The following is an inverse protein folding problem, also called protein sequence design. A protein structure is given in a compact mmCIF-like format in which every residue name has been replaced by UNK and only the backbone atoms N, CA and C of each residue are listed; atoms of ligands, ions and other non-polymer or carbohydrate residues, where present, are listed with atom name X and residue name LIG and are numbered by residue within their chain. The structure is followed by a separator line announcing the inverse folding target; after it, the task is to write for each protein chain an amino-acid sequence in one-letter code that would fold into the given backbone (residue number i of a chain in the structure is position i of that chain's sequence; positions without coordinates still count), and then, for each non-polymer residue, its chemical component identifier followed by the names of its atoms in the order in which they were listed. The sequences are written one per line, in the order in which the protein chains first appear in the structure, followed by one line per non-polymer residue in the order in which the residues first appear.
data_IF_647833404139
#
_entry.id   IF_647833404139
#
_cell.length_a   1.000
_cell.length_b   1.000
_cell.length_c   1.000
_cell.angle_alpha   90.00
_cell.angle_beta   90.00
_cell.angle_gamma   90.00
#
_symmetry.space_group_name_H-M   'P 1'
#
loop_
_entity.id
_entity.type
_entity.pdbx_description
1 polymer ?
#
# COMPACT_ATOMS: atom_id res chain seq x y z
N UNK A 1 -19.94 -10.73 15.23
CA UNK A 1 -21.24 -11.79 14.96
C UNK A 1 -21.08 -12.51 15.97
N UNK A 2 -22.03 -12.84 16.72
CA UNK A 2 -22.42 -13.16 17.81
C UNK A 2 -22.76 -14.62 17.84
N UNK A 3 -23.10 -14.88 16.58
CA UNK A 3 -23.76 -16.48 15.97
C UNK A 3 -22.66 -17.26 15.33
N UNK A 4 -21.19 -16.51 14.94
CA UNK A 4 -19.91 -17.37 14.66
C UNK A 4 -18.55 -17.10 15.45
N UNK A 5 -18.88 -17.93 16.48
CA UNK A 5 -17.61 -18.25 17.44
C UNK A 5 -16.52 -18.67 17.28
N UNK A 6 -16.66 -19.63 15.99
CA UNK A 6 -15.62 -19.99 14.95
C UNK A 6 -14.46 -19.29 14.29
N UNK A 7 -15.68 -18.24 13.17
CA UNK A 7 -14.79 -17.15 12.84
C UNK A 7 -14.10 -16.03 13.98
N UNK A 8 -14.75 -15.72 14.86
CA UNK A 8 -13.94 -15.21 16.05
C UNK A 8 -13.14 -15.52 16.52
N UNK A 9 -13.01 -16.81 16.83
CA UNK A 9 -11.95 -17.63 17.59
C UNK A 9 -10.43 -17.82 16.43
N UNK A 10 -11.18 -17.83 15.37
CA UNK A 10 -9.99 -17.86 14.42
C UNK A 10 -8.98 -16.78 14.06
N UNK A 11 -9.58 -15.69 14.05
CA UNK A 11 -9.88 -14.07 13.77
C UNK A 11 -9.00 -13.86 15.09
N UNK A 12 -9.36 -13.61 16.48
CA UNK A 12 -9.57 -12.85 17.42
C UNK A 12 -8.03 -13.23 18.14
N UNK A 13 -7.30 -13.04 18.87
CA UNK A 13 -7.33 -11.55 18.75
C UNK A 13 -6.04 -10.85 17.72
N UNK A 14 -6.84 -9.60 16.91
CA UNK A 14 -5.98 -9.25 15.70
C UNK A 14 -4.59 -8.94 16.36
N UNK A 15 -3.96 -9.62 15.23
CA UNK A 15 -3.05 -9.32 15.37
C UNK A 15 -1.84 -7.86 15.35
N UNK A 16 -2.50 -7.49 14.28
CA UNK A 16 -1.76 -5.48 13.86
C UNK A 16 -3.57 -5.04 13.68
N UNK A 17 -3.89 -4.07 14.60
CA UNK A 17 -4.61 -3.03 14.46
C UNK A 17 -4.14 -1.90 14.02
N UNK A 18 -4.26 -1.72 12.82
CA UNK A 18 -3.90 -0.39 11.62
C UNK A 18 -4.61 0.95 11.94
N UNK A 19 -4.28 1.98 12.26
CA UNK A 19 -5.05 3.04 12.40
C UNK A 19 -4.52 4.32 11.97
N UNK A 20 -5.27 5.55 11.71
CA UNK A 20 -4.76 6.74 11.58
C UNK A 20 -4.21 7.34 13.41
N UNK A 21 -3.16 8.15 13.38
CA UNK A 21 -2.82 9.00 14.57
C UNK A 21 -3.85 8.98 15.53
N UNK A 22 -4.86 9.59 14.81
CA UNK A 22 -5.82 10.31 15.57
C UNK A 22 -6.84 9.77 16.32
N UNK A 23 -6.90 8.59 15.81
CA UNK A 23 -7.91 7.55 16.45
C UNK A 23 -6.68 7.07 17.75
N UNK A 24 -5.52 6.34 17.39
CA UNK A 24 -4.49 5.64 18.47
C UNK A 24 -4.94 5.98 19.89
N UNK A 25 -5.38 7.01 20.68
CA UNK A 25 -6.05 6.96 21.68
C UNK A 25 -7.31 5.95 21.82
N UNK A 26 -8.12 6.09 21.22
CA UNK A 26 -9.06 5.20 21.34
C UNK A 26 -8.87 3.37 21.13
N UNK A 27 -8.01 3.38 20.11
CA UNK A 27 -7.79 1.63 20.23
C UNK A 27 -6.06 1.12 21.37
N UNK A 28 -5.82 2.40 21.88
CA UNK A 28 -4.64 2.17 22.51
C UNK A 28 -5.03 2.30 24.06
N UNK A 29 -6.37 2.64 24.16
CA UNK A 29 -7.10 3.42 25.84
C UNK A 29 -8.56 2.58 25.95
N UNK A 30 -9.16 2.97 25.26
CA UNK A 30 -10.66 3.36 25.43
C UNK A 30 -11.16 1.25 24.80
N UNK A 31 -10.22 0.95 23.55
CA UNK A 31 -10.88 -0.34 23.24
C UNK A 31 -10.07 -1.68 23.86
N UNK A 32 -8.82 -1.38 24.37
CA UNK A 32 -8.49 -2.56 25.32
C UNK A 32 -9.07 -1.88 27.02
N UNK A 33 -9.58 -1.24 27.73
CA UNK A 33 -10.75 -1.55 28.55
C UNK A 33 -11.81 -2.10 28.39
N UNK A 34 -11.84 -1.79 27.43
CA UNK A 34 -13.72 -2.75 27.32
C UNK A 34 -13.47 -4.22 27.07
N UNK A 35 -12.30 -4.63 26.17
CA UNK A 35 -12.10 -6.06 26.15
C UNK A 35 -11.56 -6.53 27.42
N UNK A 36 -10.99 -5.72 28.19
CA UNK A 36 -10.54 -6.19 29.17
C UNK A 36 -12.19 -6.10 29.90
N UNK A 37 -13.05 -5.62 30.13
CA UNK A 37 -13.82 -5.70 31.22
C UNK A 37 -15.14 -6.82 30.36
N UNK A 38 -15.12 -7.29 28.94
CA UNK A 38 -15.56 -8.06 28.10
C UNK A 38 -15.03 -9.56 28.71
N UNK A 39 -13.63 -9.51 29.29
CA UNK A 39 -12.81 -10.97 29.43
C UNK A 39 -12.42 -11.40 28.07
N UNK A 40 -12.19 -10.53 27.46
CA UNK A 40 -11.56 -11.09 25.54
C UNK A 40 -9.68 -10.35 25.72
N UNK A 41 -9.23 -10.89 25.09
CA UNK A 41 -7.99 -11.02 24.81
C UNK A 41 -8.00 -9.45 24.04
N UNK A 42 -6.26 -8.83 24.30
CA UNK A 42 -6.09 -7.57 23.62
C UNK A 42 -5.74 -7.90 22.50
N UNK A 43 -5.51 -7.05 20.75
CA UNK A 43 -4.63 -7.12 19.92
C UNK A 43 -3.20 -7.23 20.42
N UNK A 44 -2.28 -7.71 19.61
CA UNK A 44 -1.55 -8.24 19.92
C UNK A 44 -0.05 -6.95 19.50
N UNK A 45 -1.21 -6.55 18.56
CA UNK A 45 -0.50 -5.02 18.16
C UNK A 45 -1.14 -3.88 17.78
N UNK A 46 -0.81 -2.35 17.91
CA UNK A 46 -1.74 -1.25 17.79
C UNK A 46 -0.76 -0.49 16.54
N UNK A 47 -0.97 -0.12 15.66
CA UNK A 47 0.08 0.30 14.61
C UNK A 47 -0.30 1.98 13.76
N UNK A 48 0.00 3.33 14.96
CA UNK A 48 -0.67 4.44 14.06
C UNK A 48 -0.15 4.76 12.90
N UNK A 49 -0.30 5.43 11.86
CA UNK A 49 -0.03 5.84 10.90
C UNK A 49 -0.11 7.80 10.49
N UNK A 50 1.35 8.28 9.94
CA UNK A 50 0.61 9.57 9.98
C UNK A 50 -0.46 9.97 8.79
N UNK A 51 -0.54 11.30 8.52
CA UNK A 51 -1.57 11.51 7.74
C UNK A 51 -0.69 11.80 6.41
N UNK A 52 -1.44 12.14 5.18
CA UNK A 52 -1.02 12.77 4.13
C UNK A 52 -1.66 14.25 3.84
N UNK A 53 -1.04 15.17 3.80
CA UNK A 53 -1.53 16.25 4.02
C UNK A 53 -0.54 17.17 2.58
N UNK A 54 -1.61 17.91 2.40
CA UNK A 54 -0.98 18.89 1.40
C UNK A 54 0.43 20.18 1.69
N UNK A 55 0.94 20.45 1.15
CA UNK A 55 1.97 21.54 1.51
C UNK A 55 1.36 22.89 2.61
N UNK A 56 0.18 23.22 2.31
CA UNK A 56 -1.00 23.82 2.81
C UNK A 56 -1.29 23.40 4.05
N UNK A 57 -1.10 22.24 4.49
CA UNK A 57 -1.62 21.18 5.49
C UNK A 57 -2.70 20.63 5.02
N UNK A 58 -3.75 20.02 6.04
CA UNK A 58 -4.64 18.98 6.28
C UNK A 58 -5.45 19.52 5.12
N UNK A 59 -5.96 17.57 4.28
CA UNK A 59 -6.57 18.19 3.31
C UNK A 59 -7.39 18.18 3.76
N UNK A 60 -8.80 18.98 3.24
CA UNK A 60 -10.17 19.23 3.34
C UNK A 60 -11.14 19.46 2.38
N UNK A 61 -12.43 18.07 2.22
CA UNK A 61 -13.41 18.88 1.00
C UNK A 61 -13.96 20.30 1.06
N UNK A 62 -14.04 20.84 2.62
CA UNK A 62 -14.13 22.21 2.59
C UNK A 62 -13.29 23.21 1.92
N UNK A 63 -11.86 22.49 1.54
CA UNK A 63 -11.05 23.89 0.97
C UNK A 63 -10.89 23.34 -0.64
N UNK A 64 -11.08 22.56 -0.51
CA UNK A 64 -10.93 21.88 -1.99
C UNK A 64 -9.60 21.34 -2.63
N UNK A 65 -9.01 21.02 -1.78
CA UNK A 65 -7.81 20.70 -1.78
C UNK A 65 -7.27 19.04 -1.57
N UNK A 66 -8.30 17.92 -1.67
CA UNK A 66 -8.70 17.07 -1.89
C UNK A 66 -8.07 15.74 -3.07
N UNK A 67 -7.18 15.36 -3.24
CA UNK A 67 -6.92 14.70 -4.12
C UNK A 67 -7.57 13.10 -3.76
N UNK A 68 -8.12 12.67 -5.07
CA UNK A 68 -8.65 11.61 -4.72
C UNK A 68 -7.83 10.62 -5.63
N UNK A 69 -7.71 9.28 -4.56
CA UNK A 69 -6.89 8.55 -5.27
C UNK A 69 -7.20 7.73 -6.19
N UNK A 70 -8.60 7.56 -6.98
CA UNK A 70 -8.71 7.35 -7.89
C UNK A 70 -8.62 8.00 -9.42
N UNK A 71 -8.43 8.96 -8.88
CA UNK A 71 -7.82 9.72 -10.50
C UNK A 71 -6.73 10.10 -10.97
N UNK A 72 -5.61 9.42 -9.97
CA UNK A 72 -4.02 9.33 -9.77
C UNK A 72 -3.97 7.60 -10.35
N UNK A 73 -5.13 7.07 -9.95
CA UNK A 73 -4.87 5.07 -10.16
C UNK A 73 -5.44 5.57 -11.54
N UNK A 74 -6.42 5.63 -12.39
CA UNK A 74 -6.90 6.08 -13.81
C UNK A 74 -6.03 6.75 -14.43
N UNK A 75 -5.19 7.64 -14.33
CA UNK A 75 -3.96 8.20 -14.89
C UNK A 75 -2.80 7.53 -15.05
N UNK A 76 -2.17 7.39 -13.91
CA UNK A 76 -0.96 6.50 -13.53
C UNK A 76 -0.71 5.03 -13.23
N UNK A 77 -1.89 4.70 -12.87
CA UNK A 77 -2.04 2.91 -12.56
C UNK A 77 -1.97 2.85 -10.97
N UNK A 78 -2.87 1.82 -10.87
CA UNK A 78 -2.64 1.32 -9.46
C UNK A 78 -1.40 1.36 -8.34
N UNK A 79 -0.36 0.66 -9.28
CA UNK A 79 0.69 0.34 -8.95
C UNK A 79 1.73 1.39 -8.44
N UNK A 80 1.71 2.61 -9.41
CA UNK A 80 2.44 3.54 -9.27
C UNK A 80 1.85 4.39 -7.85
N UNK A 81 0.61 4.98 -7.68
CA UNK A 81 0.07 5.34 -6.65
C UNK A 81 0.32 4.56 -5.26
N UNK A 82 0.69 3.24 -5.36
CA UNK A 82 0.96 2.93 -4.41
C UNK A 82 1.82 2.58 -3.98
N UNK A 83 2.86 2.36 -5.08
CA UNK A 83 4.87 2.95 -4.59
C UNK A 83 4.41 4.29 -3.80
N UNK A 84 4.08 5.55 -4.46
CA UNK A 84 4.00 6.89 -4.28
C UNK A 84 3.71 6.78 -2.58
N UNK A 85 2.42 6.48 -2.29
CA UNK A 85 1.94 6.40 -0.93
C UNK A 85 2.79 5.72 -0.06
N UNK A 86 3.46 4.48 -0.26
CA UNK A 86 4.51 3.62 0.67
C UNK A 86 5.96 3.69 0.59
N UNK A 87 6.06 4.34 -0.07
CA UNK A 87 7.55 5.40 -0.11
C UNK A 87 7.75 6.48 0.20
N UNK A 88 7.04 7.15 -0.24
CA UNK A 88 7.19 8.31 0.55
C UNK A 88 6.30 9.13 2.17
N UNK A 89 5.76 8.02 2.50
CA UNK A 89 5.42 8.22 3.91
C UNK A 89 5.69 7.51 4.88
N UNK A 90 6.72 7.58 5.71
CA UNK A 90 6.92 6.75 6.71
C UNK A 90 6.08 6.70 7.57
N UNK A 91 5.70 5.75 8.31
CA UNK A 91 4.75 5.39 8.98
C UNK A 91 5.52 6.09 10.90
N UNK A 92 4.63 6.41 11.27
CA UNK A 92 5.03 7.14 12.74
C UNK A 92 4.94 8.54 11.89
N UNK A 93 4.68 9.07 10.94
CA UNK A 93 5.44 10.79 10.36
C UNK A 93 4.13 11.10 9.63
N UNK A 94 3.77 12.34 9.06
CA UNK A 94 2.95 12.71 8.18
C UNK A 94 4.08 12.59 6.94
N UNK A 95 2.75 12.08 6.08
CA UNK A 95 3.63 12.72 4.71
C UNK A 95 3.46 13.99 4.16
N UNK A 96 3.75 14.46 3.13
CA UNK A 96 3.76 15.85 2.36
C UNK A 96 3.50 15.59 0.90
N UNK A 97 2.17 15.48 0.53
CA UNK A 97 2.02 15.25 -0.97
C UNK A 97 2.16 16.62 -2.04
N UNK A 98 3.19 16.38 -3.26
CA UNK A 98 3.37 17.22 -4.08
C UNK A 98 3.24 16.70 -5.07
N UNK A 99 2.65 17.74 -6.36
CA UNK A 99 2.29 16.59 -7.63
C UNK A 99 3.80 16.47 -8.31
N UNK A 100 4.79 17.35 -7.63
CA UNK A 100 6.59 17.42 -8.31
C UNK A 100 6.58 15.93 -7.53
N UNK A 101 6.81 15.94 -6.76
CA UNK A 101 7.51 14.82 -6.00
C UNK A 101 6.38 13.86 -6.36
N UNK A 102 5.05 13.96 -6.72
CA UNK A 102 4.66 12.44 -7.38
C UNK A 102 4.98 11.86 -8.75
N UNK A 103 5.48 13.21 -9.48
CA UNK A 103 5.77 12.96 -11.25
C UNK A 103 7.21 12.87 -10.86
N UNK A 104 7.93 13.13 -10.18
CA UNK A 104 9.12 12.99 -10.11
C UNK A 104 9.40 10.80 -9.24
N UNK A 105 8.90 10.96 -8.18
CA UNK A 105 8.86 9.55 -8.30
C UNK A 105 8.52 8.58 -9.33
N UNK A 106 7.65 8.64 -10.03
CA UNK A 106 7.22 8.10 -11.22
C UNK A 106 8.11 7.84 -12.37
N UNK A 107 8.60 9.30 -12.53
CA UNK A 107 9.86 8.75 -13.37
C UNK A 107 11.44 8.25 -13.35
N UNK A 108 11.37 8.94 -11.82
CA UNK A 108 13.06 8.19 -11.62
C UNK A 108 12.67 7.09 -11.42
N UNK A 109 11.97 6.96 -10.12
CA UNK A 109 12.23 5.19 -9.45
C UNK A 109 11.49 3.85 -10.94
N UNK A 110 10.23 4.43 -10.92
CA UNK A 110 9.60 3.45 -11.59
C UNK A 110 9.83 3.59 -13.24
N UNK A 111 9.82 4.50 -13.65
CA UNK A 111 9.95 4.44 -15.36
C UNK A 111 11.92 4.64 -15.43
N UNK A 112 12.33 5.23 -15.21
CA UNK A 112 14.18 5.18 -15.36
C UNK A 112 14.79 3.79 -14.51
N UNK A 113 14.30 3.96 -13.48
CA UNK A 113 15.39 3.56 -12.42
C UNK A 113 14.82 1.89 -13.11
N UNK A 114 13.83 1.58 -12.63
CA UNK A 114 13.14 -0.21 -12.63
C UNK A 114 12.64 -0.39 -14.25
N UNK A 115 12.27 0.28 -14.92
CA UNK A 115 11.76 0.38 -16.25
C UNK A 115 13.02 -0.10 -17.12
N UNK A 116 14.03 0.68 -16.91
CA UNK A 116 15.05 1.10 -17.65
C UNK A 116 15.58 0.06 -17.94
N UNK A 117 16.14 -0.54 -16.24
CA UNK A 117 16.72 -1.99 -15.99
C UNK A 117 16.11 -2.93 -16.34
N UNK A 118 14.63 -3.32 -16.58
CA UNK A 118 13.86 -4.23 -17.74
C UNK A 118 14.39 -4.06 -18.90
N UNK A 119 13.83 -2.74 -19.86
CA UNK A 119 13.95 -3.08 -20.89
C UNK A 119 15.13 -3.07 -21.41
N UNK A 120 16.46 -2.43 -20.82
CA UNK A 120 18.14 -2.97 -21.21
C UNK A 120 18.06 -4.40 -21.10
N UNK A 121 17.78 -4.88 -20.01
CA UNK A 121 17.97 -6.26 -19.83
C UNK A 121 17.41 -7.40 -21.00
N UNK A 122 16.36 -7.33 -21.03
CA UNK A 122 14.76 -7.80 -22.44
C UNK A 122 15.91 -7.62 -23.45
N UNK A 123 16.47 -6.28 -23.97
CA UNK A 123 17.34 -6.11 -25.26
C UNK A 123 18.37 -6.57 -25.76
N UNK A 124 19.20 -6.82 -24.58
CA UNK A 124 20.22 -7.47 -24.67
C UNK A 124 20.60 -9.09 -24.41
N UNK A 125 19.53 -9.41 -23.57
CA UNK A 125 19.41 -11.43 -24.10
C UNK A 125 18.82 -11.75 -25.11
N UNK A 126 18.14 -10.62 -25.71
CA UNK A 126 17.43 -11.07 -27.19
C UNK A 126 18.51 -11.04 -28.64
N UNK A 127 19.30 -9.81 -28.16
CA UNK A 127 20.44 -9.01 -28.52
C UNK A 127 21.87 -10.75 -28.64
N UNK A 128 22.34 -10.72 -27.30
CA UNK A 128 23.62 -11.44 -27.28
C UNK A 128 22.66 -13.07 -26.91
N UNK A 129 22.18 -13.28 -26.48
CA UNK A 129 21.53 -14.77 -26.39
C UNK A 129 20.72 -15.27 -27.12
N UNK A 130 19.84 -14.66 -28.34
CA UNK A 130 19.14 -15.12 -28.74
C UNK A 130 17.51 -15.83 -28.34
N UNK A 131 17.58 -14.37 -27.25
CA UNK A 131 16.08 -14.76 -26.42
C UNK A 131 15.86 -15.48 -25.35
N UNK A 132 16.65 -16.23 -25.00
CA UNK A 132 16.97 -17.18 -23.87
C UNK A 132 17.74 -16.68 -22.81
N UNK A 133 17.07 -16.88 -21.15
CA UNK A 133 17.37 -16.44 -20.10
C UNK A 133 18.93 -17.64 -20.06
N UNK A 134 20.27 -17.20 -20.22
CA UNK A 134 21.22 -18.13 -19.71
C UNK A 134 21.01 -18.88 -18.19
N UNK A 135 21.80 -19.73 -18.64
CA UNK A 135 22.02 -20.37 -16.89
C UNK A 135 23.04 -19.42 -16.18
N UNK A 136 22.70 -19.74 -15.05
CA UNK A 136 23.67 -18.50 -13.55
C UNK A 136 24.35 -19.72 -13.27
N UNK A 137 25.95 -18.71 -13.80
CA UNK A 137 27.25 -19.61 -13.17
C UNK A 137 28.01 -18.54 -12.26
N UNK A 138 28.10 -19.15 -11.58
CA UNK A 138 29.02 -18.35 -10.41
C UNK A 138 30.62 -17.75 -10.25
N UNK A 139 30.94 -16.44 -9.77
CA UNK A 139 32.47 -16.23 -9.88
C UNK A 139 32.79 -16.08 -10.93
N UNK A 140 32.53 -15.45 -12.11
CA UNK A 140 33.12 -15.28 -13.60
C UNK A 140 33.98 -13.88 -13.09
N UNK A 141 33.59 -12.65 -12.50
CA UNK A 141 34.18 -11.30 -11.79
C UNK A 141 33.57 -11.20 -11.07
N UNK A 142 34.67 -10.17 -10.77
CA UNK A 142 34.62 -9.44 -9.13
C UNK A 142 33.26 -8.52 -9.13
N UNK A 143 32.41 -8.36 -9.86
CA UNK A 143 31.23 -7.39 -10.16
C UNK A 143 30.17 -8.73 -9.83
N UNK A 144 30.10 -9.62 -10.28
CA UNK A 144 29.35 -10.74 -9.94
C UNK A 144 29.02 -11.11 -8.52
N UNK A 145 30.34 -10.85 -7.84
CA UNK A 145 29.87 -11.51 -6.24
C UNK A 145 29.60 -10.28 -5.21
N UNK A 146 30.16 -9.21 -6.00
CA UNK A 146 29.27 -7.65 -5.56
C UNK A 146 27.58 -7.20 -5.60
N UNK A 147 27.38 -7.59 -6.93
CA UNK A 147 26.26 -7.63 -6.91
C UNK A 147 25.15 -8.60 -6.02
N UNK A 148 25.88 -9.92 -5.98
CA UNK A 148 25.22 -11.19 -5.28
C UNK A 148 24.92 -10.66 -3.98
N UNK A 149 26.40 -10.27 -3.49
CA UNK A 149 26.15 -9.83 -1.84
C UNK A 149 25.20 -9.03 -1.59
N UNK A 150 24.90 -7.88 -2.60
CA UNK A 150 24.37 -6.95 -2.17
C UNK A 150 22.86 -7.04 -2.39
N UNK A 151 22.67 -8.28 -3.28
CA UNK A 151 20.86 -8.68 -3.54
C UNK A 151 21.12 -9.49 -2.15
N UNK A 152 21.36 -10.09 -1.53
CA UNK A 152 21.57 -10.97 -0.37
C UNK A 152 21.39 -10.11 1.15
N UNK A 153 22.25 -9.20 0.94
CA UNK A 153 21.67 -8.24 2.27
C UNK A 153 20.48 -7.37 2.21
N UNK A 154 20.47 -7.11 0.74
CA UNK A 154 18.92 -6.25 0.32
C UNK A 154 17.99 -7.14 1.12
N UNK A 155 17.52 -8.54 0.47
CA UNK A 155 16.60 -9.41 0.91
C UNK A 155 16.76 -9.46 2.87
N UNK A 156 17.65 -9.38 3.22
CA UNK A 156 17.43 -9.51 4.74
C UNK A 156 17.12 -8.20 5.42
N UNK A 157 17.55 -7.32 5.31
CA UNK A 157 17.11 -5.87 5.19
C UNK A 157 15.70 -5.49 4.81
N UNK A 158 15.75 -6.14 3.89
CA UNK A 158 13.75 -5.80 3.45
C UNK A 158 13.39 -6.73 4.30
N UNK A 159 13.36 -7.84 4.96
CA UNK A 159 12.63 -8.59 5.29
C UNK A 159 12.74 -7.95 7.03
N UNK A 160 13.71 -7.49 7.54
CA UNK A 160 13.50 -7.31 8.54
C UNK A 160 12.87 -5.49 8.95
N UNK A 161 12.98 -4.82 7.87
CA UNK A 161 12.40 -3.10 7.71
C UNK A 161 10.46 -3.86 7.51
N UNK A 162 10.31 -4.38 6.82
CA UNK A 162 8.78 -5.07 6.47
C UNK A 162 7.88 -5.63 7.56
N UNK A 163 9.01 -6.33 8.13
CA UNK A 163 8.05 -7.24 9.40
C UNK A 163 8.03 -5.54 11.07
N UNK A 164 9.25 -4.80 10.87
CA UNK A 164 8.97 -3.77 11.29
C UNK A 164 8.13 -2.63 10.85
N UNK A 165 7.25 -3.23 9.74
CA UNK A 165 6.26 -1.89 9.13
C UNK A 165 7.15 -0.74 8.67
N UNK A 166 8.28 -0.68 8.68
CA UNK A 166 8.65 0.54 7.86
C UNK A 166 8.59 0.31 6.18
N UNK A 167 7.89 0.15 6.08
CA UNK A 167 7.87 0.10 4.35
C UNK A 167 8.31 0.99 3.49
N UNK A 168 8.32 2.19 4.16
CA UNK A 168 9.83 3.10 2.83
C UNK A 168 11.29 2.57 2.98
N UNK A 169 11.63 2.26 4.18
CA UNK A 169 12.95 1.44 4.04
C UNK A 169 12.93 0.33 3.26
N UNK A 170 12.01 -0.58 3.39
CA UNK A 170 11.85 -1.88 3.11
C UNK A 170 11.70 -1.85 1.36
N UNK A 171 11.54 -0.46 1.12
CA UNK A 171 11.38 -0.33 -0.63
C UNK A 171 12.50 0.31 -1.09
N UNK A 172 13.37 0.84 -0.26
CA UNK A 172 14.88 1.45 -0.43
C UNK A 172 15.28 0.33 -0.46
N UNK A 173 15.44 -0.87 0.13
CA UNK A 173 16.35 -1.60 -0.02
C UNK A 173 15.89 -2.87 -1.54
N UNK A 174 14.72 -2.69 -2.20
CA UNK A 174 14.79 -2.88 -3.35
C UNK A 174 15.34 -2.07 -4.76
N UNK A 175 15.02 -0.71 -4.36
CA UNK A 175 15.79 -0.14 -5.13
C UNK A 175 17.56 0.28 -4.98
N UNK A 176 17.82 -0.36 -3.94
CA UNK A 176 19.65 -0.67 -3.51
C UNK A 176 19.60 -1.86 -4.81
N UNK A 177 19.08 -2.54 -4.39
CA UNK A 177 19.45 -3.42 -5.67
C UNK A 177 19.37 -3.42 -7.28
N UNK A 178 18.24 -2.42 -7.21
CA UNK A 178 18.07 -2.13 -8.89
C UNK A 178 19.26 -0.96 -9.38
N UNK A 179 19.37 0.08 -8.56
CA UNK A 179 20.91 0.66 -8.84
C UNK A 179 22.48 0.29 -8.96
N UNK A 180 22.25 -1.57 -8.01
CA UNK A 180 23.77 -2.16 -8.13
C UNK A 180 23.45 -2.92 -9.44
N UNK A 181 22.26 -3.25 -10.00
CA UNK A 181 21.92 -4.08 -11.00
C UNK A 181 22.54 -3.01 -12.62
N UNK A 182 22.18 -1.60 -12.46
CA UNK A 182 22.37 -0.73 -13.27
C UNK A 182 23.57 -0.28 -13.64
N UNK A 183 24.10 0.13 -12.12
CA UNK A 183 25.41 -0.24 -11.94
C UNK A 183 26.79 -0.70 -12.84
N UNK A 184 26.17 -2.44 -12.58
CA UNK A 184 26.64 -3.91 -13.14
C UNK A 184 26.88 -3.35 -14.23
N UNK A 185 25.77 -3.50 -14.90
CA UNK A 185 26.03 -3.18 -16.42
C UNK A 185 26.93 -2.47 -16.85
N UNK A 186 26.92 -1.42 -16.17
CA UNK A 186 28.25 -0.26 -17.12
C UNK A 186 29.44 -0.15 -16.48
N UNK A 187 29.59 -1.36 -15.38
CA UNK A 187 30.99 -2.25 -15.04
C UNK A 187 31.46 -3.39 -15.78
N UNK A 188 30.54 -4.17 -16.16
CA UNK A 188 31.15 -5.15 -16.72
C UNK A 188 30.85 -4.77 -18.67
N UNK A 189 30.13 -3.62 -19.30
CA UNK A 189 29.95 -3.81 -20.57
C UNK A 189 30.08 -4.26 -21.84
N UNK A 190 28.80 -4.93 -21.45
CA UNK A 190 28.23 -5.88 -21.89
C UNK A 190 28.38 -5.93 -23.48
N UNK A 191 28.28 -4.61 -24.19
CA UNK A 191 28.47 -4.80 -25.77
C UNK A 191 29.81 -4.13 -26.11
N UNK A 192 30.78 -4.54 -24.86
CA UNK A 192 32.46 -4.70 -25.04
C UNK A 192 32.67 -6.38 -25.21
N UNK A 193 32.18 -7.13 -24.21
CA UNK A 193 32.52 -8.66 -24.04
C UNK A 193 31.64 -9.27 -25.33
N UNK A 194 30.99 -8.58 -26.13
CA UNK A 194 30.21 -9.03 -27.51
C UNK A 194 30.82 -8.88 -28.36
N UNK A 195 32.03 -8.57 -28.45
CA UNK A 195 33.00 -8.07 -29.42
C UNK A 195 33.81 -9.11 -30.00
N UNK A 196 34.17 -9.66 -28.59
CA UNK A 196 35.43 -10.95 -28.41
C UNK A 196 34.57 -12.53 -28.24
N UNK A 197 34.36 -13.49 -28.89
CA UNK A 197 34.24 -14.54 -28.56
C UNK A 197 34.07 -15.80 -27.74
N UNK A 198 35.78 -15.41 -27.05
CA UNK A 198 36.14 -15.60 -25.81
C UNK A 198 35.57 -15.64 -24.29
N UNK A 199 34.84 -14.36 -24.62
CA UNK A 199 34.22 -13.83 -23.41
C UNK A 199 32.66 -13.96 -23.43
N UNK A 200 32.38 -14.83 -24.45
CA UNK A 200 30.76 -15.26 -24.30
C UNK A 200 30.94 -15.77 -23.32
N UNK A 201 31.18 -16.52 -22.15
CA UNK A 201 30.44 -17.49 -21.34
C UNK A 201 30.52 -16.42 -20.27
N UNK A 202 31.33 -14.99 -20.39
CA UNK A 202 31.24 -14.19 -18.89
C UNK A 202 30.18 -13.21 -19.34
N UNK A 203 29.74 -12.81 -20.50
CA UNK A 203 28.44 -12.20 -21.24
C UNK A 203 27.15 -12.77 -21.16
N UNK A 204 27.12 -14.06 -21.29
CA UNK A 204 26.35 -15.03 -20.61
C UNK A 204 26.06 -15.24 -18.95
N UNK A 205 26.79 -15.05 -18.46
CA UNK A 205 26.68 -14.68 -17.00
C UNK A 205 26.55 -13.77 -16.32
N UNK A 206 26.67 -12.83 -17.06
CA UNK A 206 26.35 -11.05 -16.92
C UNK A 206 24.92 -11.23 -17.19
N UNK A 207 24.00 -11.70 -18.47
CA UNK A 207 22.69 -11.65 -18.68
C UNK A 207 21.86 -12.46 -17.76
N UNK A 208 22.31 -13.66 -17.16
CA UNK A 208 21.60 -14.76 -16.16
C UNK A 208 21.68 -13.57 -14.47
N UNK A 209 22.60 -13.27 -14.43
CA UNK A 209 23.24 -12.38 -13.17
C UNK A 209 21.95 -11.42 -12.78
N UNK A 210 21.85 -10.43 -14.34
CA UNK A 210 20.68 -9.24 -14.87
C UNK A 210 18.81 -9.65 -14.19
N UNK A 211 19.00 -10.78 -14.99
CA UNK A 211 17.57 -11.59 -15.00
C UNK A 211 17.25 -12.41 -13.42
N UNK A 212 18.36 -12.95 -12.97
CA UNK A 212 18.45 -12.91 -11.74
C UNK A 212 18.30 -11.34 -10.21
N UNK A 213 18.79 -10.70 -10.76
CA UNK A 213 18.29 -9.38 -10.30
C UNK A 213 17.33 -9.24 -10.17
N UNK A 214 16.31 -8.46 -11.27
CA UNK A 214 15.57 -8.59 -11.98
C UNK A 214 13.67 -9.36 -11.20
N UNK A 215 14.27 -10.71 -11.23
CA UNK A 215 13.73 -11.86 -10.70
C UNK A 215 13.11 -11.24 -9.18
N UNK A 216 14.29 -10.95 -8.15
CA UNK A 216 14.34 -10.91 -7.19
C UNK A 216 13.50 -9.25 -6.33
N UNK A 217 13.62 -8.78 -7.36
CA UNK A 217 13.34 -7.29 -7.68
C UNK A 217 11.42 -7.31 -7.54
N UNK A 218 11.35 -8.17 -8.19
CA UNK A 218 9.76 -8.71 -8.85
C UNK A 218 9.07 -8.97 -7.58
N UNK A 219 9.73 -9.48 -7.23
CA UNK A 219 9.12 -11.05 -6.22
C UNK A 219 9.28 -10.09 -4.65
N UNK A 220 10.28 -9.51 -4.25
CA UNK A 220 10.26 -8.48 -3.22
C UNK A 220 9.30 -7.21 -3.52
N UNK A 221 8.67 -6.86 -5.07
CA UNK A 221 7.56 -5.98 -5.05
C UNK A 221 6.30 -6.18 -4.78
N UNK A 222 6.11 -7.30 -4.59
CA UNK A 222 4.90 -8.01 -4.61
C UNK A 222 3.64 -7.50 -3.82
N UNK A 223 3.94 -7.05 -2.68
CA UNK A 223 3.22 -6.41 -1.42
C UNK A 223 3.07 -5.38 -1.73
N UNK A 224 3.58 -4.62 -2.55
CA UNK A 224 3.45 -3.41 -2.66
C UNK A 224 2.71 -3.26 -4.60
N UNK A 225 3.16 -3.65 -5.00
CA UNK A 225 2.89 -3.63 -6.68
C UNK A 225 2.16 -4.75 -7.34
N UNK A 226 0.97 -4.78 -7.72
CA UNK A 226 0.23 -5.95 -7.74
C UNK A 226 0.10 -6.62 -9.29
N UNK A 227 0.71 -5.67 -10.15
CA UNK A 227 0.48 -5.71 -11.76
C UNK A 227 2.18 -5.92 -12.15
N UNK A 228 3.20 -4.55 -11.58
CA UNK A 228 4.84 -4.84 -11.96
C UNK A 228 5.15 -6.45 -11.87
N UNK A 229 5.19 -6.81 -10.42
CA UNK A 229 5.98 -8.09 -10.88
C UNK A 229 5.57 -9.23 -11.48
N UNK A 230 4.30 -9.24 -12.27
CA UNK A 230 4.10 -10.28 -13.25
C UNK A 230 4.74 -10.02 -14.77
N UNK A 231 4.63 -8.59 -14.99
CA UNK A 231 4.62 -8.08 -16.01
C UNK A 231 6.35 -8.12 -16.38
N UNK A 232 7.27 -7.56 -14.86
CA UNK A 232 8.37 -8.80 -15.19
C UNK A 232 8.55 -9.52 -15.34
N UNK A 233 7.94 -10.81 -14.56
CA UNK A 233 8.07 -12.39 -15.03
C UNK A 233 7.84 -12.59 -16.26
N UNK A 234 6.74 -12.13 -16.89
CA UNK A 234 6.81 -12.26 -18.22
C UNK A 234 7.22 -12.07 -19.76
N UNK A 235 7.80 -10.97 -19.18
CA UNK A 235 8.58 -9.89 -19.95
C UNK A 235 10.50 -10.84 -19.97
N UNK A 236 10.52 -11.59 -18.90
CA UNK A 236 11.85 -12.41 -18.57
C UNK A 236 11.73 -13.81 -19.13
N UNK A 237 9.98 -14.00 -19.86
CA UNK A 237 9.57 -15.45 -20.07
C UNK A 237 9.61 -16.57 -18.64
N UNK A 238 9.23 -16.11 -17.31
CA UNK A 238 9.01 -16.56 -16.58
C UNK A 238 8.05 -17.42 -16.14
N UNK A 239 7.51 -18.41 -15.84
CA UNK A 239 5.92 -18.10 -15.12
C UNK A 239 5.77 -17.78 -13.92
N UNK A 240 4.52 -16.39 -13.37
CA UNK A 240 4.41 -16.11 -12.48
C UNK A 240 3.37 -16.96 -12.33
N UNK A 241 3.51 -17.39 -10.62
CA UNK A 241 2.52 -18.35 -9.99
C UNK A 241 1.52 -17.63 -9.59
N UNK A 242 -0.09 -18.56 -9.85
CA UNK A 242 -1.48 -17.41 -9.19
C UNK A 242 -1.45 -16.58 -8.04
N UNK A 243 -0.75 -17.76 -7.20
CA UNK A 243 -0.21 -16.92 -5.68
C UNK A 243 0.66 -16.30 -5.51
N UNK A 244 1.22 -15.37 -6.30
CA UNK A 244 2.78 -15.00 -6.56
C UNK A 244 4.08 -16.03 -5.51
N UNK A 245 4.78 -15.52 -6.02
CA UNK A 245 6.16 -15.93 -5.45
C UNK A 245 6.31 -16.12 -3.87
N UNK A 246 6.88 -17.10 -2.97
CA UNK A 246 6.84 -16.69 -1.69
C UNK A 246 8.62 -15.95 -1.41
N UNK A 247 8.34 -14.89 -0.51
CA UNK A 247 9.25 -14.36 -0.13
C UNK A 247 10.30 -15.04 0.72
N UNK A 248 9.81 -16.08 1.97
CA UNK A 248 10.69 -17.03 2.34
C UNK A 248 11.36 -17.86 1.71
N UNK A 249 12.29 -17.91 2.34
CA UNK A 249 13.88 -18.52 1.75
C UNK A 249 14.67 -18.18 0.15
N UNK A 250 14.16 -16.82 -0.36
CA UNK A 250 14.07 -16.20 -1.34
C UNK A 250 15.93 -15.54 -1.11
N UNK A 251 17.06 -16.63 -2.54
CA UNK A 251 17.86 -16.42 -2.70
C UNK A 251 18.37 -16.28 -4.25
N UNK A 252 19.51 -15.38 -4.11
CA UNK A 252 19.85 -15.11 -5.69
C UNK A 252 19.66 -16.09 -7.20
N UNK A 253 20.84 -17.33 -6.16
CA UNK A 253 20.46 -18.73 -7.13
C UNK A 253 19.95 -18.74 -7.43
N UNK A 254 18.48 -19.16 -7.10
CA UNK A 254 17.18 -19.79 -7.73
C UNK A 254 16.70 -19.38 -8.76
N UNK A 255 17.39 -18.86 -9.89
CA UNK A 255 17.18 -18.16 -11.34
C UNK A 255 16.60 -19.36 -11.81
N UNK A 256 15.44 -19.54 -12.51
CA UNK A 256 14.68 -20.33 -13.22
C UNK A 256 15.50 -20.48 -14.75
N UNK A 257 15.75 -21.26 -15.37
CA UNK A 257 16.06 -21.43 -16.55
C UNK A 257 15.78 -21.76 -17.88
N UNK A 258 15.98 -20.87 -19.34
CA UNK A 258 15.68 -21.35 -20.46
C UNK A 258 14.20 -20.40 -20.25
N UNK A 259 13.88 -19.48 -19.48
CA UNK A 259 13.29 -18.09 -19.69
C UNK A 259 13.59 -17.35 -21.07
N UNK A 260 12.51 -17.75 -22.07
CA UNK A 260 11.89 -17.27 -23.23
C UNK A 260 11.53 -15.68 -22.96
N UNK A 261 12.68 -14.78 -23.45
CA UNK A 261 12.33 -13.13 -23.05
C UNK A 261 10.73 -12.79 -24.33
N UNK A 262 10.08 -11.70 -24.18
CA UNK A 262 9.57 -11.42 -25.11
C UNK A 262 10.17 -10.66 -25.97
N UNK A 263 9.82 -10.78 -27.05
CA UNK A 263 10.60 -9.96 -28.42
C UNK A 263 11.20 -8.83 -28.45
N UNK A 264 9.89 -7.77 -27.63
CA UNK A 264 10.22 -6.62 -27.59
C UNK A 264 9.81 -6.04 -26.30
N UNK A 265 10.34 -5.57 -25.45
CA UNK A 265 9.73 -5.13 -24.28
C UNK A 265 8.76 -4.20 -24.21
N UNK A 266 7.97 -3.90 -23.25
CA UNK A 266 6.73 -2.93 -23.17
C UNK A 266 7.35 -2.15 -21.97
N UNK A 267 7.33 -0.62 -21.64
CA UNK A 267 7.46 -0.19 -20.51
C UNK A 267 6.66 -0.32 -19.58
N UNK A 268 7.03 -1.23 -18.29
CA UNK A 268 5.87 -1.32 -17.56
C UNK A 268 5.49 -0.03 -16.80
N UNK A 269 6.31 0.98 -16.49
CA UNK A 269 6.05 2.37 -16.56
C UNK A 269 6.34 2.90 -17.68
N UNK A 270 4.96 3.86 -18.15
CA UNK A 270 5.72 5.03 -19.12
C UNK A 270 6.22 6.32 -18.71
N UNK A 271 6.88 6.82 -18.94
CA UNK A 271 7.90 8.27 -18.71
C UNK A 271 6.76 9.31 -18.87
N UNK A 272 6.56 10.20 -18.13
CA UNK A 272 5.32 11.45 -17.95
C UNK A 272 6.18 12.69 -18.50
N UNK A 273 5.17 13.67 -18.86
CA UNK A 273 5.90 14.73 -19.12
C UNK A 273 5.36 15.69 -17.60
N UNK A 274 6.77 15.89 -17.21
CA UNK A 274 6.71 16.65 -15.77
C UNK A 274 5.68 17.86 -15.77
N UNK A 275 6.08 18.63 -16.61
CA UNK A 275 5.07 20.09 -16.84
C UNK A 275 3.89 20.04 -17.04
N UNK A 276 3.18 19.01 -17.82
CA UNK A 276 1.97 18.78 -18.30
C UNK A 276 1.32 17.73 -16.88
N UNK A 277 1.91 17.17 -16.51
CA UNK A 277 1.27 16.36 -15.26
C UNK A 277 1.61 16.80 -13.93
N UNK A 278 2.08 17.70 -13.49
CA UNK A 278 2.14 18.69 -12.62
C UNK A 278 1.14 19.72 -12.59
N UNK A 279 0.46 20.19 -13.88
CA UNK A 279 0.16 21.17 -14.05
C UNK A 279 -1.56 20.56 -13.77
N UNK A 280 -1.87 19.28 -14.53
CA UNK A 280 -3.13 18.57 -14.10
C UNK A 280 -3.43 18.07 -12.97
N UNK A 281 -2.13 17.54 -12.06
CA UNK A 281 -2.44 17.42 -10.36
C UNK A 281 -3.12 18.57 -9.72
N UNK A 282 -2.09 19.82 -9.79
CA UNK A 282 -2.34 20.99 -9.35
C UNK A 282 -3.74 21.63 -9.86
N UNK A 283 -4.02 21.51 -10.84
CA UNK A 283 -5.54 21.30 -11.04
C UNK A 283 -6.64 20.69 -11.16
N UNK A 284 -6.42 19.58 -10.04
CA UNK A 284 -7.31 18.89 -9.37
C UNK A 284 -7.47 19.32 -8.30
N UNK A 285 -6.42 20.05 -7.47
CA UNK A 285 -7.00 21.16 -6.19
C UNK A 285 -7.52 22.35 -6.77
N UNK A 286 -7.79 22.51 -7.36
CA UNK A 286 -8.12 24.33 -7.82
C UNK A 286 -10.04 23.88 -8.29
N UNK A 287 -9.65 23.10 -8.96
CA UNK A 287 -11.15 22.49 -9.34
C UNK A 287 -12.42 22.46 -7.93
N UNK A 288 -11.85 22.06 -7.19
CA UNK A 288 -13.11 21.89 -6.04
C UNK A 288 -13.25 23.03 -5.24
N UNK A 289 -12.34 24.11 -5.81
CA UNK A 289 -12.38 25.48 -4.89
C UNK A 289 -14.16 26.20 -5.36
N UNK A 290 -14.80 25.65 -7.11
CA UNK A 290 -15.68 26.18 -7.92
C UNK A 290 -17.23 25.75 -7.92
N UNK A 291 -17.47 24.82 -6.42
CA UNK A 291 -18.67 24.33 -6.44
C UNK A 291 -19.34 23.56 -7.68
N UNK A 292 -18.44 22.32 -7.98
CA UNK A 292 -19.90 21.33 -8.77
C UNK A 292 -19.06 19.88 -8.44
N UNK A 293 -19.51 19.67 -7.97
CA UNK A 293 -19.05 17.91 -7.20
C UNK A 293 -19.85 17.33 -7.96
N UNK A 294 -18.84 16.63 -8.97
CA UNK A 294 -19.05 15.58 -9.85
C UNK A 294 -19.91 14.29 -9.08
N UNK A 295 -21.08 14.61 -8.96
CA UNK A 295 -21.88 13.37 -8.32
C UNK A 295 -21.37 11.99 -9.27
N UNK A 296 -20.54 11.01 -8.90
CA UNK A 296 -20.70 9.73 -8.99
C UNK A 296 -21.94 9.26 -9.08
N UNK A 297 -22.43 8.64 -10.09
CA UNK A 297 -23.91 7.75 -9.90
C UNK A 297 -23.84 7.03 -9.52
N UNK A 298 -24.21 7.07 -8.53
CA UNK A 298 -25.09 6.12 -7.14
C UNK A 298 -26.03 5.89 -8.05
N UNK A 299 -26.65 4.69 -8.30
CA UNK A 299 -27.69 4.41 -8.82
C UNK A 299 -28.07 3.51 -7.06
N UNK A 300 -28.53 4.61 -6.58
CA UNK A 300 -29.48 3.86 -5.32
C UNK A 300 -30.54 4.37 -5.25
N UNK A 301 -31.49 3.43 -5.60
CA UNK A 301 -32.60 3.41 -5.45
C UNK A 301 -33.42 4.10 -4.74
N UNK A 302 -34.26 5.14 -4.93
CA UNK A 302 -35.06 5.94 -4.08
C UNK A 302 -35.74 5.21 -3.78
N UNK A 303 -35.84 5.35 -2.59
CA UNK A 303 -36.89 5.31 -1.51
C UNK A 303 -36.87 6.69 -1.00
N UNK A 304 -38.24 7.49 -1.40
CA UNK A 304 -39.13 8.52 -1.02
C UNK A 304 -38.78 8.86 0.57
N UNK A 305 -38.14 9.61 0.89
CA UNK A 305 -38.10 10.14 2.37
C UNK A 305 -38.23 11.64 2.28
N UNK A 306 -39.18 12.08 3.14
CA UNK A 306 -39.86 13.22 2.81
C UNK A 306 -39.38 14.11 3.18
N UNK A 307 -39.54 15.81 2.81
CA UNK A 307 -38.84 16.77 3.54
C UNK A 307 -38.82 17.14 4.86
N UNK A 308 -38.26 17.07 5.41
CA UNK A 308 -38.26 17.85 6.84
C UNK A 308 -37.16 18.99 6.83
N UNK A 309 -38.09 20.14 7.07
CA UNK A 309 -37.62 21.53 7.72
C UNK A 309 -36.23 21.42 8.18
N UNK A 310 -35.57 22.28 7.88
CA UNK A 310 -34.13 22.78 8.16
C UNK A 310 -33.84 22.70 9.61
N UNK A 311 -33.04 21.97 10.35
CA UNK A 311 -33.03 21.44 11.41
C UNK A 311 -32.20 22.79 11.85
N UNK A 312 -32.07 23.79 12.78
CA UNK A 312 -31.42 24.41 13.52
C UNK A 312 -30.40 23.33 13.91
N UNK A 313 -28.83 23.98 13.28
CA UNK A 313 -27.72 23.62 13.63
C UNK A 313 -26.91 23.90 15.20
N UNK A 314 -27.18 23.10 16.16
CA UNK A 314 -26.32 23.47 17.44
C UNK A 314 -24.52 23.94 17.11
N UNK A 315 -24.88 24.71 17.82
CA UNK A 315 -23.21 25.73 18.15
C UNK A 315 -22.69 24.61 19.43
N UNK A 316 -21.27 24.71 18.90
CA UNK A 316 -20.10 23.79 19.54
C UNK A 316 -20.69 24.00 21.03
N UNK A 317 -20.74 25.24 21.30
CA UNK A 317 -21.25 25.47 23.41
C UNK A 317 -21.96 24.98 23.27
N UNK A 318 -23.21 24.50 22.76
CA UNK A 318 -24.33 23.57 22.96
C UNK A 318 -24.03 22.66 22.84
N UNK A 319 -23.26 21.94 22.51
CA UNK A 319 -22.93 20.71 22.34
C UNK A 319 -22.05 20.52 23.77
N UNK A 320 -20.85 21.28 24.03
CA UNK A 320 -20.24 21.59 25.29
C UNK A 320 -21.08 21.18 26.52
N UNK A 321 -22.25 21.93 26.24
CA UNK A 321 -23.18 21.64 27.80
C UNK A 321 -23.61 20.42 27.82
N UNK A 322 -23.59 19.59 26.66
CA UNK A 322 -24.10 18.08 26.88
C UNK A 322 -23.45 17.07 28.11
N UNK A 323 -23.36 16.83 28.97
CA UNK A 323 -22.80 15.83 29.67
C UNK A 323 -23.13 14.30 29.42
N UNK A 324 -22.19 13.72 29.52
CA UNK A 324 -22.17 12.44 29.12
C UNK A 324 -21.87 11.33 30.19
N UNK A 325 -22.75 10.48 30.86
CA UNK A 325 -22.60 9.87 31.97
C UNK A 325 -22.68 8.23 31.58
N UNK A 326 -21.73 7.35 32.35
CA UNK A 326 -21.61 5.96 32.45
C UNK A 326 -23.06 5.66 33.61
N UNK A 327 -24.15 4.53 33.16
CA UNK A 327 -24.88 4.48 33.63
C UNK A 327 -25.42 2.81 34.22
N UNK A 328 -25.55 2.37 34.88
CA UNK A 328 -25.52 0.91 35.16
C UNK A 328 -27.21 0.61 35.32
N UNK A 329 -27.10 -0.47 34.26
CA UNK A 329 -28.91 -0.60 34.18
C UNK A 329 -28.96 -1.49 35.14
N UNK A 330 -30.51 -1.14 35.65
CA UNK A 330 -30.82 -2.04 36.97
C UNK A 330 -32.13 -2.63 36.45
N UNK A 331 -32.87 -2.40 35.39
CA UNK A 331 -33.57 -3.13 34.91
C UNK A 331 -34.07 -3.11 33.81
N UNK A 332 -34.61 -4.03 32.53
CA UNK A 332 -35.16 -3.33 31.24
C UNK A 332 -36.64 -4.32 31.30
N UNK A 333 -37.65 -3.67 30.76
CA UNK A 333 -38.88 -3.96 30.28
C UNK A 333 -38.98 -3.84 29.06
N UNK A 334 -39.90 -4.60 28.55
CA UNK A 334 -40.91 -4.59 27.07
C UNK A 334 -41.47 -3.66 27.23
N UNK A 335 -41.63 -2.48 26.07
CA UNK A 335 -42.81 -1.78 25.92
C UNK A 335 -44.06 -2.08 25.58
N UNK A 336 -44.89 -2.54 26.29
CA UNK A 336 -46.56 -2.42 25.81
C UNK A 336 -46.86 -2.30 23.99
N UNK A 337 -47.19 -2.90 23.45
CA UNK A 337 -47.38 -2.27 21.72
C UNK A 337 -46.35 -1.77 20.77
N UNK A 338 -44.58 -1.92 21.30
CA UNK A 338 -43.53 -1.84 20.88
C UNK A 338 -43.12 -2.54 20.14
N UNK A 339 -42.61 -3.23 19.18
CA UNK A 339 -42.00 -4.62 18.27
C UNK A 339 -40.26 -4.04 18.40
N UNK A 340 -40.14 -2.90 18.63
CA UNK A 340 -38.47 -2.07 18.60
C UNK A 340 -38.21 -1.72 20.32
N UNK A 341 -38.51 -1.15 21.12
CA UNK A 341 -38.32 -0.59 22.50
C UNK A 341 -38.30 -1.36 23.58
N UNK A 342 -37.32 -1.20 24.11
CA UNK A 342 -36.76 -1.50 25.36
C UNK A 342 -37.25 -0.41 26.69
N UNK A 343 -37.91 -0.60 27.72
CA UNK A 343 -37.13 0.78 28.68
C UNK A 343 -36.39 0.19 29.44
N UNK A 344 -35.01 1.16 30.02
CA UNK A 344 -34.22 0.53 30.81
C UNK A 344 -34.51 1.63 32.41
N UNK A 345 -34.18 0.89 33.49
CA UNK A 345 -34.08 1.95 34.49
C UNK A 345 -32.76 1.68 34.79
N UNK A 346 -32.24 3.28 34.91
CA UNK A 346 -30.78 3.38 35.53
C UNK A 346 -30.38 3.85 36.22
N UNK A 347 -29.32 3.74 36.99
CA UNK A 347 -28.47 4.15 38.04
C UNK A 347 -27.17 5.00 37.20
N UNK A 348 -27.28 6.61 37.41
CA UNK A 348 -26.21 7.08 36.76
C UNK A 348 -25.34 7.96 38.00
N UNK A 349 -25.69 7.13 39.39
CA UNK A 349 -24.52 7.83 40.11
C UNK A 349 -25.33 9.01 40.80
N UNK A 350 -27.05 9.63 40.39
CA UNK A 350 -27.22 10.88 40.34
C UNK A 350 -28.30 10.64 41.95
N UNK A 351 -28.63 9.41 43.04
CA UNK A 351 -29.17 8.85 43.71
C UNK A 351 -30.65 8.98 43.34
N UNK A 352 -31.05 9.17 41.81
CA UNK A 352 -32.25 8.95 41.34
C UNK A 352 -32.46 8.15 40.06
N UNK A 353 -33.51 7.34 39.92
CA UNK A 353 -33.80 6.45 38.78
C UNK A 353 -33.64 7.02 37.71
N UNK A 354 -32.74 6.61 36.59
CA UNK A 354 -33.62 7.63 34.66
C UNK A 354 -34.29 6.34 34.75
N UNK A 355 -35.08 6.99 33.53
CA UNK A 355 -35.72 6.18 32.98
C UNK A 355 -35.47 6.13 31.33
N UNK A 356 -35.12 5.33 30.45
CA UNK A 356 -34.76 5.77 28.95
C UNK A 356 -35.44 4.51 27.93
N UNK A 357 -35.47 4.76 27.07
CA UNK A 357 -36.67 3.92 26.02
C UNK A 357 -35.12 3.31 25.12
N UNK A 358 -34.82 2.20 24.33
CA UNK A 358 -33.73 2.75 23.54
C UNK A 358 -34.77 1.19 22.57
N UNK A 359 -34.19 1.22 21.37
CA UNK A 359 -34.71 0.62 20.15
C UNK A 359 -34.07 -0.86 19.48
N UNK A 360 -33.40 -1.35 20.58
CA UNK A 360 -32.74 -2.30 20.76
C UNK A 360 -33.44 -3.96 21.07
N UNK A 361 -34.61 -3.89 20.93
CA UNK A 361 -35.25 -4.70 21.39
C UNK A 361 -35.24 -6.27 20.39
N UNK A 362 -34.72 -6.02 19.51
CA UNK A 362 -34.18 -7.24 18.31
C UNK A 362 -32.56 -7.37 18.58
N UNK A 363 -32.24 -7.24 19.18
CA UNK A 363 -30.23 -7.08 20.19
C UNK A 363 -30.40 -8.07 21.30
#
# INVERSE_FOLDING_TARGET
DSDNTEAFDKFWPANVQLVGKEIVRFHTIYWPIMLHALGLELPKSVIGHGWLVMKDGKMSKSKGNVIYPEVLEERYGLDAVRYYLLRAMPFGNDGVFTPEDFVARVNFDLANDLGNLLNRTVAMINKYEGGVVPQLQTGQTDFDEDLVRTVEEAIVSYNQNFKALRTADALENVWVIIRRANKYIDETQPWVLAKDDTQKAILSNVMAHLAGALRIVAVLLQPVLTQAPRKIYEQLGFEYPENGVRIAGLTFGQLPTGGKVVKKGEPIFPRQNVEEEVTFISGLVSKDTKGKGRAVKEEAKKTAVTETSERDLITYDDFAKIEILAAKIVSGEIVEKSEKLLKFTLDDGSGKPRQILSGIRKW
#
